data_IF_529504801956
#
_entry.id   IF_529504801956
#
_cell.length_a   1.000
_cell.length_b   1.000
_cell.length_c   1.000
_cell.angle_alpha   90.00
_cell.angle_beta   90.00
_cell.angle_gamma   90.00
#
_symmetry.space_group_name_H-M   'P 1'
#
loop_
_entity.id
_entity.type
_entity.pdbx_description
1 polymer ?
#
# COMPACT_ATOMS: atom_id res chain seq x y z
N UNK A 1 -4.85 -18.01 -61.27
CA UNK A 1 -6.32 -18.28 -61.29
C UNK A 1 -7.32 -18.04 -60.68
N UNK A 2 -7.81 -16.80 -60.02
CA UNK A 2 -9.30 -16.15 -60.70
C UNK A 2 -10.22 -17.01 -60.01
N UNK A 3 -11.50 -16.12 -59.39
CA UNK A 3 -12.11 -14.90 -60.17
C UNK A 3 -13.10 -14.48 -58.54
N UNK A 4 -13.14 -13.52 -58.46
CA UNK A 4 -13.66 -12.27 -59.13
C UNK A 4 -15.23 -12.16 -59.81
N UNK A 5 -15.49 -11.48 -59.11
CA UNK A 5 -17.46 -10.97 -59.14
C UNK A 5 -17.66 -10.31 -58.06
N UNK A 6 -17.75 -8.73 -57.89
CA UNK A 6 -18.60 -7.75 -58.43
C UNK A 6 -20.23 -7.61 -58.25
N UNK A 7 -20.96 -7.64 -57.46
CA UNK A 7 -21.37 -6.17 -58.20
C UNK A 7 -22.28 -5.12 -57.33
N UNK A 8 -22.55 -4.00 -57.51
CA UNK A 8 -23.47 -2.77 -57.17
C UNK A 8 -24.66 -2.78 -56.40
N UNK A 9 -24.85 -1.89 -55.39
CA UNK A 9 -26.54 -1.26 -55.81
C UNK A 9 -25.95 -0.20 -54.54
N UNK A 10 -26.34 1.19 -55.72
CA UNK A 10 -26.09 2.51 -55.34
C UNK A 10 -27.50 3.30 -55.68
N UNK A 11 -28.15 3.85 -54.38
CA UNK A 11 -29.36 4.51 -54.52
C UNK A 11 -29.17 6.09 -53.81
N UNK A 12 -29.49 7.42 -54.10
CA UNK A 12 -29.45 8.22 -52.90
C UNK A 12 -30.68 8.75 -52.60
N UNK A 13 -30.73 10.02 -52.13
CA UNK A 13 -31.06 10.88 -50.82
C UNK A 13 -32.48 11.32 -50.99
N UNK A 14 -33.60 11.70 -49.77
CA UNK A 14 -34.61 12.25 -49.83
C UNK A 14 -34.49 13.36 -48.53
N UNK A 15 -34.32 15.00 -48.66
CA UNK A 15 -34.64 15.71 -47.94
C UNK A 15 -36.06 15.86 -48.40
N UNK A 16 -36.79 16.32 -46.82
CA UNK A 16 -37.89 17.48 -47.48
C UNK A 16 -37.70 19.15 -46.28
N UNK A 17 -37.71 20.26 -46.99
CA UNK A 17 -38.90 21.18 -46.64
C UNK A 17 -38.60 22.23 -45.02
N UNK A 18 -38.26 23.36 -45.84
CA UNK A 18 -38.50 24.46 -45.30
C UNK A 18 -39.91 25.04 -44.50
N UNK A 19 -39.91 25.54 -43.46
CA UNK A 19 -41.31 26.17 -43.05
C UNK A 19 -41.17 27.24 -42.41
N UNK A 20 -40.95 28.02 -43.33
CA UNK A 20 -41.27 29.89 -42.60
C UNK A 20 -42.80 29.82 -42.15
N UNK A 21 -42.38 30.80 -41.03
CA UNK A 21 -43.81 31.69 -40.71
C UNK A 21 -42.99 32.88 -39.69
N UNK A 22 -43.25 33.96 -40.78
CA UNK A 22 -43.13 35.39 -40.46
C UNK A 22 -44.53 35.83 -39.60
N UNK A 23 -44.21 36.50 -38.53
CA UNK A 23 -45.38 37.59 -37.96
C UNK A 23 -44.86 38.43 -36.70
N UNK A 24 -45.09 39.39 -37.30
CA UNK A 24 -44.48 40.83 -36.39
C UNK A 24 -45.52 40.88 -35.06
N UNK A 25 -45.35 41.30 -34.24
CA UNK A 25 -45.64 42.98 -34.01
C UNK A 25 -45.40 43.46 -32.14
N UNK A 26 -45.21 44.73 -32.46
CA UNK A 26 -46.21 44.84 -30.77
C UNK A 26 -44.71 45.39 -29.96
N UNK A 27 -44.28 46.51 -30.51
CA UNK A 27 -43.45 47.68 -29.08
C UNK A 27 -44.46 47.88 -28.16
N UNK A 28 -44.28 47.96 -26.90
CA UNK A 28 -45.09 48.73 -25.94
C UNK A 28 -43.60 49.12 -24.98
N UNK A 29 -43.72 50.64 -24.88
CA UNK A 29 -42.79 51.30 -24.06
C UNK A 29 -43.54 51.43 -22.58
N UNK A 30 -42.33 51.89 -21.48
CA UNK A 30 -42.19 52.05 -20.41
C UNK A 30 -42.76 51.00 -19.11
N UNK A 31 -41.68 51.56 -17.73
CA UNK A 31 -40.72 53.01 -18.39
C UNK A 31 -40.00 52.34 -16.87
N UNK A 32 -38.47 53.64 -16.69
CA UNK A 32 -37.88 53.23 -16.03
C UNK A 32 -37.93 53.23 -14.67
N UNK A 33 -37.74 52.28 -14.07
CA UNK A 33 -37.65 52.30 -12.40
C UNK A 33 -36.24 52.05 -11.69
N UNK A 34 -35.91 53.07 -11.76
CA UNK A 34 -34.09 53.00 -10.53
C UNK A 34 -34.47 52.21 -9.03
N UNK A 35 -33.93 50.79 -9.69
CA UNK A 35 -33.49 50.44 -8.52
C UNK A 35 -31.79 50.45 -8.07
N UNK A 36 -31.14 50.86 -7.04
CA UNK A 36 -30.15 51.11 -6.63
C UNK A 36 -29.88 49.40 -6.50
N UNK A 37 -28.75 49.31 -7.53
CA UNK A 37 -27.63 47.77 -6.59
C UNK A 37 -26.77 48.18 -5.79
N UNK A 38 -27.33 49.13 -4.51
CA UNK A 38 -25.94 48.82 -2.78
C UNK A 38 -26.54 47.24 -2.70
N UNK A 39 -26.28 46.29 -2.91
CA UNK A 39 -26.38 44.68 -2.35
C UNK A 39 -25.12 44.05 -3.06
N UNK A 40 -23.90 43.79 -2.55
CA UNK A 40 -22.51 43.23 -2.69
C UNK A 40 -22.66 42.09 -1.99
N UNK A 41 -23.41 40.86 -2.16
CA UNK A 41 -23.16 39.75 -1.21
C UNK A 41 -22.19 38.77 -1.96
N UNK A 42 -21.51 38.93 -3.11
CA UNK A 42 -20.59 37.81 -3.98
C UNK A 42 -18.84 38.60 -3.47
N UNK A 43 -18.81 39.55 -2.55
CA UNK A 43 -17.69 39.56 -2.08
C UNK A 43 -16.97 38.41 -1.30
N UNK A 44 -18.08 38.12 -0.08
CA UNK A 44 -17.99 37.64 1.05
C UNK A 44 -17.98 35.68 0.96
N UNK A 45 -18.76 35.15 -0.21
CA UNK A 45 -18.05 33.84 -0.47
C UNK A 45 -17.35 33.64 -1.33
N UNK A 46 -16.51 34.37 -2.09
CA UNK A 46 -15.22 34.38 -2.35
C UNK A 46 -14.08 34.42 -1.49
N UNK A 47 -14.11 35.48 -0.74
CA UNK A 47 -13.40 35.67 0.92
C UNK A 47 -13.29 34.19 1.75
N UNK A 48 -13.87 33.58 2.09
CA UNK A 48 -14.52 32.62 2.66
C UNK A 48 -13.99 31.27 2.02
N UNK A 49 -13.72 31.05 1.05
CA UNK A 49 -13.18 29.81 0.20
C UNK A 49 -11.65 29.58 0.35
N UNK A 50 -11.26 30.46 0.51
CA UNK A 50 -9.61 31.11 0.66
C UNK A 50 -8.92 30.55 1.93
N UNK A 51 -9.80 29.94 2.71
CA UNK A 51 -9.08 29.44 4.31
C UNK A 51 -9.02 27.92 4.25
N UNK A 52 -9.59 26.81 3.26
CA UNK A 52 -9.37 25.53 3.18
C UNK A 52 -7.59 25.57 3.34
N UNK A 53 -6.97 25.21 4.33
CA UNK A 53 -5.83 24.73 4.91
C UNK A 53 -5.49 23.10 3.71
N UNK A 54 -3.75 23.48 4.07
CA UNK A 54 -3.43 22.86 2.87
C UNK A 54 -3.70 21.21 3.45
N UNK A 55 -4.28 20.27 2.49
CA UNK A 55 -5.37 19.25 2.39
C UNK A 55 -4.40 18.12 2.81
N UNK A 56 -4.79 17.89 4.14
CA UNK A 56 -4.09 16.36 5.36
C UNK A 56 -3.46 15.18 3.51
N UNK A 57 -2.72 14.59 3.62
CA UNK A 57 -2.29 13.48 3.03
C UNK A 57 -3.08 12.49 3.16
N UNK A 58 -4.02 11.75 2.50
CA UNK A 58 -4.93 10.41 2.48
C UNK A 58 -4.35 9.84 3.77
N UNK A 59 -5.34 9.14 5.16
CA UNK A 59 -4.57 8.32 6.20
C UNK A 59 -3.62 6.87 5.29
N UNK A 60 -2.94 6.95 5.97
CA UNK A 60 -2.03 5.43 4.82
C UNK A 60 -2.41 5.06 6.21
N UNK A 61 -2.92 3.94 6.02
CA UNK A 61 -2.86 2.38 7.16
C UNK A 61 -2.09 1.45 7.26
N UNK A 62 -1.88 1.01 8.30
CA UNK A 62 -1.08 -0.30 8.23
C UNK A 62 -1.49 -1.39 8.22
N UNK A 63 -1.57 -2.02 7.52
CA UNK A 63 -2.34 -3.45 7.13
C UNK A 63 -3.66 -2.80 6.46
N UNK A 64 -4.28 -4.35 5.83
CA UNK A 64 -5.41 -4.12 5.15
C UNK A 64 -6.62 -3.41 6.33
N UNK A 65 -7.20 -2.10 6.04
CA UNK A 65 -8.17 -1.60 6.63
C UNK A 65 -9.57 -2.17 6.87
N UNK A 66 -10.12 -2.11 7.81
CA UNK A 66 -11.54 -2.51 8.02
C UNK A 66 -12.45 -1.77 7.12
N UNK A 67 -13.34 -1.82 6.89
CA UNK A 67 -14.41 -1.44 6.26
C UNK A 67 -14.98 -0.18 6.44
N UNK A 68 -15.33 -0.16 7.94
CA UNK A 68 -15.71 1.08 8.96
C UNK A 68 -15.07 1.67 8.91
N UNK A 69 -13.64 2.09 9.31
CA UNK A 69 -12.79 2.56 8.99
C UNK A 69 -12.12 3.82 7.71
N UNK A 70 -12.07 2.53 6.98
CA UNK A 70 -11.72 3.69 5.79
C UNK A 70 -13.52 4.36 5.38
N UNK A 71 -14.57 4.21 5.88
CA UNK A 71 -15.72 4.91 5.54
C UNK A 71 -15.95 6.03 6.67
N UNK A 72 -15.23 5.88 7.62
CA UNK A 72 -15.14 7.29 8.66
C UNK A 72 -14.35 8.34 8.55
N UNK A 73 -13.27 7.56 7.50
CA UNK A 73 -12.28 8.88 7.38
C UNK A 73 -12.87 9.46 5.87
N UNK A 74 -13.45 8.51 5.15
CA UNK A 74 -14.51 9.37 4.06
C UNK A 74 -15.11 10.17 4.44
N UNK A 75 -16.21 9.76 5.20
CA UNK A 75 -17.43 10.79 5.43
C UNK A 75 -16.93 12.05 6.96
N UNK A 76 -15.18 11.75 7.47
CA UNK A 76 -14.73 12.90 7.89
C UNK A 76 -14.77 14.01 7.44
N UNK A 77 -14.15 13.89 6.40
CA UNK A 77 -13.17 14.44 4.89
C UNK A 77 -14.41 15.56 4.32
N UNK A 78 -15.64 14.72 4.26
CA UNK A 78 -16.67 15.49 3.49
C UNK A 78 -17.31 15.93 4.42
N UNK A 79 -17.45 15.89 5.99
CA UNK A 79 -17.92 16.67 6.54
C UNK A 79 -17.42 18.19 7.05
N UNK A 80 -16.16 18.04 6.95
CA UNK A 80 -15.27 18.91 6.55
C UNK A 80 -16.15 20.68 6.18
N UNK A 81 -16.79 19.76 5.25
CA UNK A 81 -17.79 21.19 4.04
C UNK A 81 -18.71 21.24 4.07
N UNK A 82 -19.14 21.23 5.63
CA UNK A 82 -20.60 21.37 6.49
C UNK A 82 -20.07 22.60 7.05
N UNK A 83 -20.49 23.85 7.29
CA UNK A 83 -21.19 24.76 7.96
C UNK A 83 -21.56 24.43 9.11
N UNK A 84 -21.49 24.77 10.33
CA UNK A 84 -21.80 24.49 11.56
C UNK A 84 -23.44 25.54 11.35
N UNK A 85 -24.38 25.01 12.11
CA UNK A 85 -25.75 25.67 12.16
C UNK A 85 -25.92 26.39 13.43
N UNK A 86 -26.71 27.32 13.17
CA UNK A 86 -26.60 28.22 14.55
C UNK A 86 -27.64 27.73 15.25
N UNK A 87 -27.62 27.32 16.67
CA UNK A 87 -29.03 27.30 17.57
C UNK A 87 -30.49 28.00 17.21
N UNK A 88 -31.12 27.93 17.16
CA UNK A 88 -32.00 26.45 17.48
C UNK A 88 -31.77 25.23 16.08
N UNK A 89 -31.39 25.72 15.07
CA UNK A 89 -31.44 24.29 14.02
C UNK A 89 -30.52 23.24 14.21
N UNK A 90 -31.05 22.24 13.67
CA UNK A 90 -29.89 21.12 14.00
C UNK A 90 -28.65 21.16 13.14
N UNK A 91 -27.54 20.53 13.92
CA UNK A 91 -26.92 20.48 12.65
C UNK A 91 -26.62 19.67 11.45
N UNK A 92 -25.72 20.13 10.16
CA UNK A 92 -25.93 19.57 9.22
C UNK A 92 -25.22 18.20 9.66
N UNK A 93 -25.52 17.30 8.23
CA UNK A 93 -24.85 15.46 8.22
C UNK A 93 -24.49 15.15 7.07
N UNK A 94 -23.38 14.79 6.89
CA UNK A 94 -23.46 13.56 5.69
C UNK A 94 -23.51 12.06 6.54
N UNK A 95 -23.98 11.12 5.58
CA UNK A 95 -24.12 9.65 5.68
C UNK A 95 -24.18 8.54 4.49
N UNK A 96 -23.98 7.73 4.76
CA UNK A 96 -23.59 6.88 3.74
C UNK A 96 -25.04 6.55 3.36
N UNK A 97 -26.02 6.16 1.93
CA UNK A 97 -27.05 5.69 1.52
C UNK A 97 -26.63 4.49 0.66
N UNK A 98 -25.64 4.40 0.45
CA UNK A 98 -25.21 3.11 -0.50
C UNK A 98 -23.97 2.66 -0.64
N UNK A 99 -23.24 1.58 -0.30
CA UNK A 99 -21.61 1.33 -0.02
C UNK A 99 -21.51 0.21 -0.83
N UNK A 100 -20.59 0.26 -1.59
CA UNK A 100 -20.04 -0.81 -2.78
C UNK A 100 -18.72 -1.00 -2.70
N UNK A 101 -17.78 -2.46 -2.68
CA UNK A 101 -16.14 -2.27 -2.37
C UNK A 101 -16.15 -2.34 -4.13
N UNK A 102 -15.04 -2.05 -4.25
CA UNK A 102 -14.06 -1.94 -5.03
C UNK A 102 -12.69 -2.57 -5.59
N UNK A 103 -11.96 -3.39 -6.23
CA UNK A 103 -10.71 -3.38 -6.24
C UNK A 103 -9.73 -2.51 -6.96
N UNK A 104 -8.28 -2.23 -6.43
CA UNK A 104 -7.79 -1.00 -6.97
C UNK A 104 -6.93 -1.96 -7.83
N UNK A 105 -6.84 -2.26 -9.33
CA UNK A 105 -6.12 -3.18 -10.37
C UNK A 105 -6.40 -4.42 -9.84
N UNK A 106 -5.07 -5.53 -9.97
CA UNK A 106 -5.32 -6.78 -9.93
C UNK A 106 -4.89 -7.34 -8.99
N UNK A 107 -6.02 -7.65 -8.06
CA UNK A 107 -5.76 -8.53 -6.52
C UNK A 107 -5.47 -7.18 -5.26
N UNK A 108 -5.79 -5.98 -5.67
CA UNK A 108 -5.85 -4.89 -4.67
C UNK A 108 -3.83 -4.10 -5.14
N UNK A 109 -3.15 -4.86 -5.76
CA UNK A 109 -2.25 -4.50 -6.15
C UNK A 109 -1.76 -3.06 -6.75
N UNK A 110 -1.33 -1.96 -6.14
CA UNK A 110 -0.76 -1.21 -6.46
C UNK A 110 0.86 -0.49 -6.44
N UNK A 111 1.26 -0.97 -6.44
CA UNK A 111 2.84 -0.87 -6.61
C UNK A 111 3.75 -1.41 -5.70
N UNK A 112 5.08 -0.97 -5.49
CA UNK A 112 6.08 -1.22 -4.16
C UNK A 112 6.61 0.09 -4.20
N UNK A 113 6.57 0.23 -2.66
CA UNK A 113 7.04 1.67 -2.11
C UNK A 113 8.31 1.04 -1.34
N UNK A 114 9.65 1.50 -1.95
CA UNK A 114 10.63 1.20 -0.85
C UNK A 114 10.92 1.99 0.36
N UNK A 115 10.90 1.15 1.96
CA UNK A 115 11.20 2.03 2.90
C UNK A 115 12.05 1.33 3.27
N UNK A 116 13.31 2.57 3.83
CA UNK A 116 14.34 3.17 4.38
C UNK A 116 15.48 2.34 3.36
N UNK A 117 15.69 2.05 1.88
CA UNK A 117 16.10 1.49 1.28
C UNK A 117 16.36 -0.28 1.45
N UNK A 118 16.46 -0.51 2.46
CA UNK A 118 16.35 -1.81 2.23
C UNK A 118 15.05 -3.06 2.23
N UNK A 119 13.80 -1.97 2.76
CA UNK A 119 12.92 -3.25 2.24
C UNK A 119 11.64 -2.69 0.88
N UNK A 120 10.83 -3.41 0.62
CA UNK A 120 9.96 -3.00 -0.50
C UNK A 120 8.44 -3.05 0.18
N UNK A 121 8.10 -1.95 0.49
CA UNK A 121 6.87 -2.66 1.22
C UNK A 121 5.95 -2.76 -0.16
N UNK A 122 4.89 -3.88 0.00
CA UNK A 122 3.51 -3.64 -1.36
C UNK A 122 2.40 -3.02 -1.13
N UNK A 123 2.13 -1.54 -1.95
CA UNK A 123 1.43 -0.12 -1.94
C UNK A 123 0.06 -1.67 -2.31
N UNK A 124 -0.90 -1.66 -0.80
CA UNK A 124 -2.27 -2.14 -1.51
C UNK A 124 -3.07 -0.77 -1.63
N UNK A 125 -4.37 -1.10 -1.93
CA UNK A 125 -5.33 -0.40 -1.93
C UNK A 125 -6.71 -0.86 -2.04
N UNK A 126 -7.97 0.28 -1.68
CA UNK A 126 -9.39 -0.55 -2.16
C UNK A 126 -10.02 0.94 -2.86
N UNK A 127 -10.84 0.32 -3.26
CA UNK A 127 -12.32 1.62 -3.70
C UNK A 127 -13.42 1.82 -3.08
N UNK A 128 -13.84 2.39 -2.45
CA UNK A 128 -15.41 2.41 -2.12
C UNK A 128 -15.88 3.44 -3.32
N UNK A 129 -17.18 2.82 -3.78
CA UNK A 129 -17.88 3.70 -4.68
C UNK A 129 -19.19 3.59 -3.62
N UNK A 130 -19.68 4.31 -3.53
CA UNK A 130 -21.25 4.89 -2.69
C UNK A 130 -21.73 6.16 -2.84
N UNK A 131 -22.91 6.12 -2.80
CA UNK A 131 -23.69 7.24 -2.98
C UNK A 131 -24.24 7.75 -0.96
N UNK A 132 -23.70 9.09 -1.00
CA UNK A 132 -23.35 9.88 0.20
C UNK A 132 -24.58 10.37 0.29
N UNK A 133 -25.34 10.77 1.50
CA UNK A 133 -26.52 12.08 1.36
C UNK A 133 -26.02 13.05 2.40
N UNK A 134 -25.78 14.51 2.16
CA UNK A 134 -26.12 15.21 2.78
C UNK A 134 -27.24 15.92 3.34
N UNK A 135 -27.51 16.25 4.57
CA UNK A 135 -28.91 16.66 5.32
C UNK A 135 -28.75 18.25 5.53
N UNK A 136 -29.29 19.20 4.83
CA UNK A 136 -29.04 20.60 5.37
C UNK A 136 -30.57 21.48 5.90
N UNK A 137 -29.96 21.99 7.01
CA UNK A 137 -31.03 23.30 7.18
C UNK A 137 -31.25 24.71 7.41
N UNK A 138 -32.03 24.93 7.19
CA UNK A 138 -32.57 26.56 7.57
C UNK A 138 -33.40 27.18 7.96
N UNK A 139 -33.94 28.43 8.56
CA UNK A 139 -34.77 29.11 8.46
C UNK A 139 -35.84 29.41 7.57
N UNK A 140 -35.87 29.39 6.55
CA UNK A 140 -36.42 29.29 5.60
C UNK A 140 -35.59 29.04 4.12
N UNK A 141 -36.95 28.73 3.16
CA UNK A 141 -36.22 28.04 1.67
C UNK A 141 -34.76 28.64 1.12
N UNK A 142 -35.20 29.81 1.22
CA UNK A 142 -34.03 30.71 0.23
C UNK A 142 -32.67 30.76 0.95
N UNK A 143 -32.83 30.46 2.34
CA UNK A 143 -31.43 30.43 3.11
C UNK A 143 -30.97 29.13 2.72
N UNK A 144 -32.06 27.91 3.18
CA UNK A 144 -31.49 26.80 2.57
C UNK A 144 -31.15 26.47 0.90
N UNK A 145 -31.21 27.52 0.10
CA UNK A 145 -30.39 27.34 -1.40
C UNK A 145 -29.22 27.91 -1.23
N UNK A 146 -29.02 28.88 -0.24
CA UNK A 146 -27.89 29.74 -0.23
C UNK A 146 -26.89 28.36 0.47
N UNK A 147 -27.45 27.87 1.28
CA UNK A 147 -26.57 26.94 1.85
C UNK A 147 -26.39 25.68 0.79
N UNK A 148 -26.91 25.44 0.17
CA UNK A 148 -26.77 24.40 -0.76
C UNK A 148 -25.93 24.82 -1.81
N UNK A 149 -25.62 26.62 -2.21
CA UNK A 149 -24.92 26.91 -3.05
C UNK A 149 -23.69 27.27 -2.72
N UNK A 150 -23.25 26.94 -0.96
CA UNK A 150 -21.67 27.35 -0.45
C UNK A 150 -21.66 26.11 -0.59
N UNK A 151 -22.05 25.06 -0.43
CA UNK A 151 -21.85 23.32 -0.30
C UNK A 151 -21.46 23.44 -1.64
N UNK A 152 -21.59 23.23 -2.21
CA UNK A 152 -21.41 23.22 -3.97
C UNK A 152 -19.93 24.11 -4.46
N UNK A 153 -20.06 25.25 -3.88
CA UNK A 153 -18.52 26.11 -3.84
C UNK A 153 -17.59 25.18 -3.41
N UNK A 154 -17.82 24.91 -2.10
CA UNK A 154 -16.81 24.70 -1.26
C UNK A 154 -15.86 23.60 -1.69
N UNK A 155 -17.30 22.44 -2.23
CA UNK A 155 -16.62 21.09 -2.71
C UNK A 155 -16.26 21.33 -4.22
N UNK A 156 -16.30 22.14 -4.93
CA UNK A 156 -15.68 22.67 -6.76
C UNK A 156 -14.52 23.15 -6.33
N UNK A 157 -14.39 23.86 -5.14
CA UNK A 157 -13.31 24.81 -4.53
C UNK A 157 -12.33 23.89 -4.30
N UNK A 158 -12.64 22.89 -3.71
CA UNK A 158 -11.81 22.24 -2.97
C UNK A 158 -11.34 20.83 -3.60
N UNK A 159 -11.64 20.45 -4.79
CA UNK A 159 -11.17 19.67 -6.03
C UNK A 159 -9.98 18.86 -5.79
N UNK A 160 -9.20 19.72 -6.12
CA UNK A 160 -7.77 19.22 -6.23
C UNK A 160 -7.48 18.62 -4.87
N UNK A 161 -7.93 19.02 -3.32
CA UNK A 161 -7.98 18.62 -2.08
C UNK A 161 -7.93 17.24 -2.12
N UNK A 162 -9.43 17.51 -2.30
CA UNK A 162 -10.17 16.06 -2.26
C UNK A 162 -9.94 14.89 -3.23
N UNK A 163 -8.93 15.04 -4.14
CA UNK A 163 -8.40 14.31 -5.32
C UNK A 163 -7.24 13.79 -4.80
N UNK A 164 -6.56 14.44 -3.64
CA UNK A 164 -5.14 14.79 -3.23
C UNK A 164 -5.76 13.56 -1.85
N UNK A 165 -6.84 13.75 -1.21
CA UNK A 165 -7.41 12.63 -0.27
C UNK A 165 -8.07 11.41 -0.62
N UNK A 166 -7.76 11.35 -2.03
CA UNK A 166 -8.60 10.25 -2.47
C UNK A 166 -9.72 9.39 -3.08
N UNK A 167 -10.41 11.37 -3.21
CA UNK A 167 -11.70 11.41 -4.04
C UNK A 167 -11.64 11.32 -5.39
N UNK A 168 -11.70 10.14 -6.08
CA UNK A 168 -11.70 10.07 -7.57
C UNK A 168 -13.00 10.53 -8.37
N UNK A 169 -13.99 10.53 -7.81
CA UNK A 169 -15.29 11.07 -7.80
C UNK A 169 -16.36 11.48 -7.33
N UNK A 170 -16.64 12.42 -7.49
CA UNK A 170 -17.69 13.02 -6.46
C UNK A 170 -18.76 14.15 -7.40
N UNK A 171 -19.87 13.68 -7.87
CA UNK A 171 -20.90 14.12 -8.74
C UNK A 171 -21.93 14.13 -7.84
N UNK A 172 -22.93 15.71 -7.87
CA UNK A 172 -24.27 15.54 -7.56
C UNK A 172 -24.80 14.64 -8.38
N UNK A 173 -25.79 13.65 -7.54
CA UNK A 173 -26.83 12.71 -8.15
C UNK A 173 -28.41 13.07 -7.96
N UNK A 174 -28.92 13.23 -6.67
CA UNK A 174 -30.17 13.94 -6.72
C UNK A 174 -30.19 15.17 -5.87
N UNK A 175 -30.86 15.74 -5.38
CA UNK A 175 -31.55 16.67 -4.71
C UNK A 175 -32.90 16.54 -4.48
N UNK A 176 -33.73 16.75 -3.04
CA UNK A 176 -35.10 16.43 -2.76
C UNK A 176 -35.19 18.38 -3.18
N UNK A 177 -36.68 18.36 -3.14
CA UNK A 177 -37.11 19.56 -2.70
C UNK A 177 -36.98 20.14 -1.33
N UNK A 178 -36.89 21.79 -1.28
CA UNK A 178 -37.26 21.76 0.30
C UNK A 178 -38.30 21.75 0.85
N UNK A 179 -38.31 20.89 2.15
CA UNK A 179 -39.53 20.48 2.48
C UNK A 179 -39.69 21.17 3.86
N UNK A 180 -40.38 21.95 4.75
CA UNK A 180 -40.77 22.45 5.71
C UNK A 180 -40.82 21.12 7.07
N UNK A 181 -39.97 21.54 7.99
CA UNK A 181 -40.35 20.58 9.35
C UNK A 181 -40.84 20.83 10.83
N UNK A 182 -42.35 20.50 10.36
CA UNK A 182 -43.29 21.53 11.21
C UNK A 182 -43.33 21.23 12.92
N UNK A 183 -41.91 20.25 13.26
CA UNK A 183 -42.02 20.49 15.08
C UNK A 183 -40.80 21.33 14.96
N UNK A 184 -40.20 21.84 13.90
CA UNK A 184 -38.78 22.56 14.38
C UNK A 184 -38.96 23.79 13.30
N UNK A 185 -40.07 23.97 12.97
CA UNK A 185 -40.35 25.58 12.03
C UNK A 185 -39.03 25.62 11.19
N UNK A 186 -38.48 24.52 10.88
CA UNK A 186 -37.36 24.74 10.22
C UNK A 186 -38.03 24.20 8.42
N UNK A 187 -36.33 24.46 7.75
CA UNK A 187 -36.55 23.71 6.42
C UNK A 187 -35.30 22.75 6.29
N UNK A 188 -35.65 21.79 5.57
CA UNK A 188 -34.33 20.52 5.32
C UNK A 188 -35.07 20.06 3.51
N UNK A 189 -33.46 20.26 3.51
CA UNK A 189 -33.25 19.67 1.60
C UNK A 189 -32.03 18.32 2.01
N UNK A 190 -32.28 17.30 1.04
CA UNK A 190 -31.15 16.52 0.58
C UNK A 190 -30.21 16.53 -0.31
N UNK A 191 -29.04 16.17 0.07
CA UNK A 191 -28.31 16.23 -1.42
C UNK A 191 -27.47 15.11 -1.95
N UNK A 192 -28.09 14.38 -2.31
CA UNK A 192 -27.14 12.83 -2.76
C UNK A 192 -25.99 12.99 -3.58
N UNK A 193 -24.20 12.49 -3.51
CA UNK A 193 -23.66 12.82 -4.23
C UNK A 193 -23.08 10.99 -4.97
N UNK A 194 -22.45 10.58 -6.29
CA UNK A 194 -21.86 9.91 -6.27
C UNK A 194 -20.23 9.97 -5.85
N UNK A 195 -19.70 9.11 -5.41
CA UNK A 195 -18.24 9.02 -4.38
C UNK A 195 -17.54 7.92 -4.82
N UNK A 196 -16.85 8.28 -5.70
CA UNK A 196 -15.56 6.76 -5.83
C UNK A 196 -14.48 7.59 -4.88
N UNK A 197 -14.12 6.40 -3.90
CA UNK A 197 -12.76 6.75 -2.93
C UNK A 197 -11.93 6.24 -2.28
N UNK A 198 -10.55 6.47 -3.34
CA UNK A 198 -9.44 5.33 -3.14
C UNK A 198 -8.34 5.07 -1.71
N UNK A 199 -8.23 4.59 -1.13
CA UNK A 199 -7.58 4.22 -0.37
C UNK A 199 -6.36 3.08 -0.08
N UNK A 200 -5.62 3.87 0.43
CA UNK A 200 -4.18 3.29 0.53
C UNK A 200 -3.57 2.42 1.63
N UNK A 201 -2.88 1.43 1.95
CA UNK A 201 -2.47 0.99 3.05
C UNK A 201 -1.19 0.34 2.36
N UNK A 202 -0.68 0.09 3.30
CA UNK A 202 0.83 -1.15 3.08
C UNK A 202 0.42 -2.23 4.08
N UNK A 203 0.15 -3.10 3.32
CA UNK A 203 0.24 -4.39 3.64
C UNK A 203 2.05 -5.38 4.29
N UNK A 204 1.87 -5.41 5.54
CA UNK A 204 2.81 -5.68 6.46
C UNK A 204 2.42 -6.71 6.86
N UNK A 205 1.49 -7.52 6.55
CA UNK A 205 1.14 -9.21 6.55
C UNK A 205 2.17 -10.27 5.90
N UNK A 206 2.62 -9.74 4.70
CA UNK A 206 3.87 -10.24 3.79
C UNK A 206 4.90 -10.13 4.61
N UNK A 207 5.73 -10.73 5.37
CA UNK A 207 7.23 -11.16 5.09
C UNK A 207 7.71 -11.20 3.77
N UNK A 208 7.08 -11.10 3.03
CA UNK A 208 7.42 -11.51 1.65
C UNK A 208 7.75 -9.86 1.10
N UNK A 209 7.62 -9.29 1.89
CA UNK A 209 8.59 -7.68 1.62
C UNK A 209 9.98 -7.69 1.56
N UNK A 210 10.35 -8.91 3.04
CA UNK A 210 12.14 -9.23 2.97
C UNK A 210 12.26 -10.18 1.99
N UNK A 211 12.06 -10.54 1.55
CA UNK A 211 12.16 -11.76 0.00
C UNK A 211 12.68 -10.52 -0.93
N UNK A 212 13.62 -10.08 -1.27
CA UNK A 212 13.88 -9.42 -2.61
C UNK A 212 13.90 -10.21 -3.54
N UNK A 213 12.76 -10.24 -4.09
CA UNK A 213 12.34 -10.91 -5.37
C UNK A 213 13.37 -10.15 -6.69
N UNK A 214 14.29 -10.66 -7.39
CA UNK A 214 15.06 -10.01 -8.20
C UNK A 214 14.52 -11.08 -9.06
N UNK A 215 13.66 -10.61 -10.23
CA UNK A 215 13.25 -11.59 -11.44
C UNK A 215 14.63 -11.10 -12.44
N UNK A 216 15.16 -12.66 -12.78
CA UNK A 216 16.66 -12.48 -13.36
C UNK A 216 15.50 -13.17 -14.66
N UNK A 217 15.84 -12.54 -15.92
CA UNK A 217 15.23 -13.09 -16.91
C UNK A 217 16.61 -14.27 -18.18
N UNK A 218 16.15 -15.14 -17.72
CA UNK A 218 17.11 -16.07 -18.27
C UNK A 218 17.48 -16.54 -19.94
N UNK A 219 16.38 -15.40 -20.63
CA UNK A 219 16.36 -15.43 -22.26
C UNK A 219 16.87 -14.05 -22.38
N UNK A 220 18.06 -13.93 -23.04
CA UNK A 220 18.09 -12.56 -23.53
C UNK A 220 17.76 -11.94 -25.13
N UNK A 221 16.51 -13.11 -25.90
CA UNK A 221 17.01 -12.43 -27.23
C UNK A 221 15.56 -11.75 -27.35
N UNK A 222 14.17 -11.96 -26.62
CA UNK A 222 13.58 -10.90 -26.73
C UNK A 222 13.11 -9.91 -25.57
N UNK A 223 12.49 -8.93 -25.44
CA UNK A 223 12.04 -7.88 -24.73
C UNK A 223 10.62 -8.66 -25.02
N UNK A 224 9.92 -8.89 -24.07
CA UNK A 224 8.43 -8.99 -23.86
C UNK A 224 7.59 -10.53 -24.27
N UNK A 225 8.47 -11.33 -24.55
CA UNK A 225 8.12 -12.69 -24.97
C UNK A 225 6.89 -13.12 -23.92
N UNK A 226 6.14 -14.16 -24.66
CA UNK A 226 5.13 -14.92 -24.18
C UNK A 226 5.19 -16.06 -23.58
N UNK A 227 7.12 -16.68 -23.64
CA UNK A 227 7.87 -18.12 -23.21
C UNK A 227 8.88 -17.44 -22.22
N UNK A 228 8.63 -16.48 -21.74
CA UNK A 228 9.27 -15.72 -20.76
C UNK A 228 9.60 -16.13 -19.56
N UNK A 229 10.44 -17.63 -19.56
CA UNK A 229 10.48 -18.35 -18.21
C UNK A 229 11.03 -17.05 -17.06
N UNK A 230 9.69 -16.93 -15.81
CA UNK A 230 10.48 -16.23 -14.73
C UNK A 230 10.85 -16.96 -13.72
N UNK A 231 12.59 -17.22 -13.62
CA UNK A 231 12.86 -18.24 -12.36
C UNK A 231 13.17 -17.18 -11.49
N UNK A 232 12.91 -17.88 -9.91
CA UNK A 232 13.05 -16.80 -8.98
C UNK A 232 14.17 -16.90 -8.32
N UNK A 233 15.51 -15.97 -8.00
CA UNK A 233 16.17 -16.47 -7.18
C UNK A 233 16.11 -15.84 -6.17
N UNK A 234 16.02 -17.01 -5.12
CA UNK A 234 16.24 -16.30 -3.53
C UNK A 234 17.35 -16.51 -2.61
N UNK A 235 18.67 -16.18 -3.46
CA UNK A 235 19.97 -16.40 -2.88
C UNK A 235 20.36 -15.60 -1.82
N UNK A 236 20.60 -16.35 -0.90
CA UNK A 236 21.04 -15.52 0.47
C UNK A 236 20.04 -14.89 1.72
N UNK A 237 18.77 -15.21 1.54
CA UNK A 237 17.77 -15.37 2.85
C UNK A 237 17.36 -16.65 2.96
N UNK A 238 16.90 -16.94 4.08
CA UNK A 238 16.52 -18.18 4.98
C UNK A 238 15.60 -17.54 5.77
N UNK A 239 14.66 -18.59 6.14
CA UNK A 239 13.37 -17.98 7.17
C UNK A 239 13.30 -19.74 7.91
N UNK A 240 13.78 -19.41 9.80
CA UNK A 240 13.45 -20.37 10.03
C UNK A 240 12.33 -20.47 11.30
N UNK A 241 11.60 -20.97 11.87
CA UNK A 241 10.19 -21.02 12.17
C UNK A 241 9.84 -22.26 13.54
N UNK A 242 8.57 -22.27 13.68
CA UNK A 242 8.02 -23.70 14.23
C UNK A 242 7.52 -24.68 13.06
N UNK A 243 7.46 -24.00 12.17
CA UNK A 243 7.39 -25.02 11.29
C UNK A 243 8.14 -25.63 10.05
N UNK A 244 9.42 -24.94 9.93
CA UNK A 244 10.28 -25.36 9.13
C UNK A 244 11.61 -24.21 9.45
N UNK A 245 12.79 -24.61 9.01
CA UNK A 245 14.49 -24.45 8.98
C UNK A 245 15.15 -24.51 8.33
N UNK A 246 15.05 -24.35 6.97
CA UNK A 246 15.60 -24.43 5.77
C UNK A 246 17.30 -24.15 6.25
N UNK A 247 17.92 -24.87 5.60
CA UNK A 247 19.37 -23.88 5.77
C UNK A 247 19.54 -23.20 4.84
N UNK A 248 20.30 -21.94 5.32
CA UNK A 248 20.81 -20.55 4.60
C UNK A 248 21.80 -21.37 3.91
N UNK A 249 21.72 -21.33 2.22
CA UNK A 249 23.01 -21.34 1.58
C UNK A 249 23.06 -20.03 0.93
N UNK A 250 24.58 -19.43 0.90
CA UNK A 250 25.22 -18.89 0.39
C UNK A 250 26.22 -19.12 -0.87
N UNK A 251 25.68 -18.82 -1.91
CA UNK A 251 26.64 -19.57 -3.43
C UNK A 251 27.76 -18.20 -3.94
N UNK A 252 28.49 -18.25 -4.58
CA UNK A 252 29.09 -17.64 -5.92
C UNK A 252 30.13 -17.18 -5.78
N UNK A 253 30.92 -16.21 -6.53
CA UNK A 253 31.61 -15.17 -7.04
C UNK A 253 32.12 -14.38 -6.06
N UNK A 254 32.26 -14.38 -4.95
CA UNK A 254 32.21 -12.68 -3.85
C UNK A 254 32.74 -13.08 -2.64
N UNK A 255 32.51 -12.33 -2.33
CA UNK A 255 33.35 -12.20 -0.67
C UNK A 255 31.91 -12.03 0.37
N UNK A 256 31.29 -12.92 0.95
CA UNK A 256 30.73 -12.39 2.15
C UNK A 256 31.09 -11.39 3.51
N UNK A 257 30.58 -10.55 3.94
CA UNK A 257 30.96 -9.53 4.54
C UNK A 257 30.37 -9.57 6.17
N UNK A 258 29.14 -9.75 6.11
CA UNK A 258 27.65 -9.86 6.99
C UNK A 258 27.14 -10.83 7.13
N UNK A 259 26.62 -11.58 8.27
CA UNK A 259 25.09 -12.13 8.50
C UNK A 259 24.41 -11.05 9.11
N UNK A 260 23.37 -10.74 8.46
CA UNK A 260 22.04 -9.90 8.99
C UNK A 260 20.76 -10.91 9.64
N UNK A 261 20.07 -10.80 11.19
CA UNK A 261 18.96 -11.15 11.08
C UNK A 261 17.87 -10.67 11.79
N UNK A 262 16.52 -10.87 11.50
CA UNK A 262 15.68 -10.45 12.14
C UNK A 262 14.91 -11.48 12.99
N UNK A 263 14.58 -11.12 14.62
CA UNK A 263 14.36 -12.54 15.54
C UNK A 263 13.13 -12.06 15.95
N UNK A 264 12.28 -13.30 16.58
CA UNK A 264 10.89 -13.13 17.42
C UNK A 264 10.87 -14.10 17.86
N UNK A 265 10.62 -13.79 19.40
CA UNK A 265 10.02 -15.10 20.21
C UNK A 265 9.30 -14.45 21.37
N UNK A 266 8.08 -15.16 20.78
CA UNK A 266 7.13 -15.09 22.28
C UNK A 266 7.09 -15.52 23.36
N UNK A 267 8.42 -16.34 23.58
CA UNK A 267 8.64 -17.29 24.80
C UNK A 267 10.30 -17.47 24.93
N UNK A 268 10.53 -19.05 25.18
CA UNK A 268 11.90 -19.16 25.06
C UNK A 268 12.48 -19.00 23.65
N UNK A 269 13.79 -18.52 24.04
CA UNK A 269 14.41 -19.28 22.57
C UNK A 269 14.42 -20.81 22.19
N UNK A 270 14.54 -20.93 20.89
CA UNK A 270 15.08 -22.19 20.04
C UNK A 270 16.30 -23.06 21.17
N UNK A 271 16.09 -24.72 21.37
CA UNK A 271 17.22 -25.29 22.15
C UNK A 271 18.16 -25.70 21.23
N UNK A 272 18.10 -25.93 19.68
CA UNK A 272 18.69 -26.55 18.94
C UNK A 272 20.21 -25.66 18.13
N UNK A 273 21.33 -26.52 18.34
CA UNK A 273 22.95 -26.17 17.61
C UNK A 273 22.72 -25.27 16.63
N UNK A 274 23.57 -24.51 16.16
CA UNK A 274 24.03 -23.74 14.53
C UNK A 274 25.28 -24.32 14.30
N UNK A 275 24.87 -24.65 12.82
CA UNK A 275 26.12 -24.87 12.49
C UNK A 275 27.00 -23.68 10.99
N UNK A 276 27.72 -23.37 11.40
CA UNK A 276 28.49 -22.92 10.53
C UNK A 276 29.11 -23.50 9.00
N UNK A 277 28.99 -23.95 7.99
CA UNK A 277 30.04 -24.48 6.98
C UNK A 277 30.28 -24.03 6.04
N UNK A 278 31.70 -23.53 5.63
CA UNK A 278 31.99 -23.42 4.75
C UNK A 278 32.44 -24.97 3.61
N UNK A 279 32.22 -24.87 2.42
CA UNK A 279 32.21 -26.11 1.99
C UNK A 279 32.35 -25.60 0.01
N UNK A 280 32.65 -26.85 -0.57
CA UNK A 280 32.39 -26.25 -2.46
C UNK A 280 31.49 -27.95 -2.79
N UNK A 281 31.21 -27.47 -4.12
CA UNK A 281 31.01 -29.26 -4.75
C UNK A 281 32.05 -29.70 -5.33
N UNK A 282 32.43 -30.96 -4.53
CA UNK A 282 33.13 -31.97 -5.02
C UNK A 282 34.03 -32.04 -3.88
N UNK A 283 33.91 -31.70 -2.41
CA UNK A 283 34.48 -31.27 -1.64
C UNK A 283 34.54 -33.47 -1.15
N UNK A 284 35.67 -33.81 -1.24
CA UNK A 284 35.28 -35.08 -0.65
C UNK A 284 35.79 -35.68 0.64
N UNK A 285 36.26 -35.07 1.64
CA UNK A 285 36.57 -34.66 2.44
C UNK A 285 35.88 -34.67 3.71
N UNK A 286 35.76 -34.79 5.06
CA UNK A 286 34.98 -34.41 5.81
C UNK A 286 35.30 -33.09 5.98
N UNK A 287 34.61 -31.77 6.65
CA UNK A 287 34.85 -30.43 6.85
C UNK A 287 36.14 -30.60 8.45
N UNK A 288 36.76 -29.40 8.09
CA UNK A 288 37.71 -29.54 9.23
C UNK A 288 36.82 -28.77 10.30
N UNK A 289 37.08 -29.55 11.70
CA UNK A 289 35.87 -28.76 12.76
C UNK A 289 36.92 -27.94 13.81
N UNK A 290 36.18 -26.94 14.03
CA UNK A 290 36.72 -25.68 14.85
C UNK A 290 36.36 -25.49 15.51
N UNK A 291 36.89 -25.38 17.25
CA UNK A 291 36.28 -25.48 18.47
C UNK A 291 35.69 -23.97 18.85
N UNK A 292 35.87 -22.82 18.12
CA UNK A 292 35.33 -21.65 17.91
C UNK A 292 35.31 -20.94 17.13
N UNK A 293 34.30 -19.91 17.01
CA UNK A 293 33.72 -19.05 16.00
C UNK A 293 34.99 -17.90 15.47
N UNK A 294 35.84 -17.26 16.40
CA UNK A 294 37.16 -16.85 15.78
C UNK A 294 38.40 -17.73 15.66
N UNK A 295 38.88 -18.85 15.39
CA UNK A 295 39.40 -19.76 14.91
C UNK A 295 38.63 -20.37 13.60
N UNK A 296 37.27 -20.44 13.80
CA UNK A 296 37.07 -20.72 12.26
C UNK A 296 37.31 -19.25 11.67
N UNK A 297 36.89 -18.25 11.78
CA UNK A 297 36.36 -17.10 10.59
C UNK A 297 38.04 -17.20 10.27
N UNK A 298 39.15 -17.45 11.56
CA UNK A 298 40.42 -16.83 10.66
C UNK A 298 40.88 -18.06 9.61
N UNK A 299 40.34 -19.37 9.60
CA UNK A 299 40.71 -19.89 9.02
C UNK A 299 40.14 -19.90 7.63
N UNK A 300 38.81 -19.94 7.69
CA UNK A 300 38.38 -19.31 6.28
C UNK A 300 38.45 -17.78 5.78
N UNK A 301 38.85 -16.60 6.31
CA UNK A 301 38.96 -15.71 5.71
C UNK A 301 41.03 -15.72 5.48
N UNK A 302 41.53 -16.66 5.23
CA UNK A 302 42.95 -16.63 5.37
C UNK A 302 43.19 -16.02 3.70
N UNK A 303 43.89 -14.92 4.00
CA UNK A 303 44.47 -14.40 2.15
C UNK A 303 45.77 -15.72 1.30
N UNK A 304 46.07 -15.98 2.09
CA UNK A 304 47.25 -17.04 1.65
C UNK A 304 46.28 -18.31 1.40
N UNK A 305 45.86 -18.70 2.27
CA UNK A 305 45.72 -20.71 2.29
C UNK A 305 43.87 -20.57 3.19
N UNK A 306 43.17 -20.07 2.30
CA UNK A 306 41.71 -20.47 3.27
C UNK A 306 41.07 -21.42 3.30
N UNK A 307 40.80 -22.04 4.37
CA UNK A 307 39.99 -23.32 4.54
C UNK A 307 38.54 -23.60 3.78
N UNK A 308 38.98 -24.36 3.03
CA UNK A 308 37.72 -24.04 1.92
C UNK A 308 36.66 -25.25 2.37
N UNK A 309 36.74 -26.19 3.30
CA UNK A 309 36.02 -27.26 3.96
C UNK A 309 36.05 -27.17 5.33
N UNK A 310 35.40 -26.00 6.10
CA UNK A 310 35.59 -25.96 7.29
C UNK A 310 34.20 -26.08 7.97
N UNK A 311 34.16 -26.30 9.48
CA UNK A 311 32.78 -25.73 10.32
C UNK A 311 32.80 -25.67 11.54
N UNK A 312 31.86 -24.73 11.67
CA UNK A 312 31.93 -24.48 13.40
C UNK A 312 30.69 -24.75 13.73
N UNK A 313 30.06 -24.73 14.98
CA UNK A 313 28.84 -24.99 15.65
C UNK A 313 29.00 -24.53 17.18
N UNK A 314 27.70 -23.36 17.16
CA UNK A 314 27.35 -22.90 17.75
C UNK A 314 26.20 -24.50 19.01
N UNK A 315 26.93 -24.28 19.99
CA UNK A 315 26.00 -25.68 21.02
C UNK A 315 24.53 -25.23 21.31
N UNK A 316 24.41 -23.68 21.09
CA UNK A 316 22.59 -23.43 21.05
C UNK A 316 22.24 -22.31 20.48
N UNK A 317 21.17 -22.45 20.21
CA UNK A 317 20.96 -21.23 19.09
C UNK A 317 20.73 -19.86 20.19
N UNK A 318 20.82 -19.77 21.55
CA UNK A 318 21.18 -18.78 22.06
C UNK A 318 22.66 -18.19 21.70
N UNK A 319 23.56 -19.28 22.01
CA UNK A 319 24.95 -18.90 21.37
C UNK A 319 25.48 -18.53 20.38
N UNK A 320 24.62 -18.88 19.19
CA UNK A 320 24.15 -18.15 17.85
C UNK A 320 23.88 -16.58 17.39
N UNK A 321 22.66 -16.37 18.45
CA UNK A 321 22.29 -15.20 18.77
C UNK A 321 22.90 -14.28 19.33
N UNK A 322 23.93 -14.47 20.65
CA UNK A 322 24.64 -13.89 21.24
C UNK A 322 25.91 -13.44 20.87
N UNK A 323 26.58 -14.34 19.46
CA UNK A 323 27.52 -13.98 18.62
C UNK A 323 27.13 -12.78 18.08
N UNK A 324 25.97 -12.31 17.69
CA UNK A 324 25.73 -11.00 16.57
C UNK A 324 25.45 -9.92 17.93
N UNK A 325 25.71 -8.84 17.38
CA UNK A 325 25.84 -7.54 17.55
C UNK A 325 24.49 -6.76 17.29
N UNK A 326 24.20 -5.77 18.40
CA UNK A 326 22.62 -4.99 17.77
C UNK A 326 22.73 -4.81 16.45
N UNK A 327 21.45 -5.03 15.52
CA UNK A 327 21.49 -4.52 14.33
C UNK A 327 20.61 -2.94 14.01
N UNK A 328 20.57 -2.47 14.92
CA UNK A 328 19.92 -0.95 15.24
C UNK A 328 18.06 -1.15 16.17
N UNK A 329 17.06 -0.62 15.89
CA UNK A 329 15.77 -0.38 16.93
C UNK A 329 15.34 -1.97 15.93
N UNK A 330 13.95 -2.20 16.96
CA UNK A 330 13.28 -3.37 16.64
C UNK A 330 12.50 -2.98 15.90
N UNK A 331 12.05 -4.14 15.27
CA UNK A 331 10.60 -3.91 13.87
C UNK A 331 9.73 -4.62 14.55
N UNK A 332 8.49 -3.79 14.43
CA UNK A 332 7.00 -3.77 14.31
C UNK A 332 6.58 -4.46 13.21
N UNK A 333 6.34 -6.15 13.19
CA UNK A 333 5.95 -6.63 12.23
C UNK A 333 4.98 -8.02 12.69
N UNK A 334 3.88 -7.89 11.72
CA UNK A 334 2.78 -8.86 11.85
C UNK A 334 2.50 -9.34 13.42
N UNK A 335 1.95 -10.64 13.53
CA UNK A 335 1.82 -11.38 15.13
C UNK A 335 1.57 -12.38 14.44
N UNK A 336 2.87 -12.97 14.86
CA UNK A 336 3.10 -14.94 14.54
C UNK A 336 2.46 -15.92 15.08
N UNK A 337 2.56 -15.44 16.98
CA UNK A 337 1.90 -15.97 17.97
C UNK A 337 0.36 -15.86 18.53
N UNK A 338 -0.38 -15.07 17.10
CA UNK A 338 -1.85 -14.88 17.04
C UNK A 338 -2.52 -14.29 18.58
N UNK A 339 -1.86 -13.55 19.33
CA UNK A 339 -2.35 -12.94 20.31
C UNK A 339 -2.90 -11.19 19.98
N UNK A 340 -3.05 -11.09 18.56
CA UNK A 340 -3.76 -10.16 18.65
C UNK A 340 -3.24 -8.49 18.38
N UNK A 341 -1.91 -8.58 19.02
CA UNK A 341 -0.53 -7.31 19.20
C UNK A 341 0.41 -7.71 18.19
N UNK A 342 0.86 -6.44 18.10
CA UNK A 342 2.10 -6.86 16.63
C UNK A 342 3.47 -6.94 17.43
N UNK A 343 4.16 -7.92 16.55
CA UNK A 343 5.25 -8.93 17.19
C UNK A 343 6.52 -7.51 17.42
N UNK A 344 7.49 -7.70 18.23
CA UNK A 344 8.54 -6.71 18.19
C UNK A 344 10.03 -7.68 17.91
N UNK A 345 10.31 -7.59 16.25
CA UNK A 345 11.71 -8.67 15.80
C UNK A 345 12.98 -7.69 16.39
N UNK A 346 13.78 -8.11 17.00
CA UNK A 346 14.63 -7.48 17.23
C UNK A 346 16.26 -7.61 16.23
N UNK A 347 16.50 -7.03 15.63
CA UNK A 347 17.27 -6.99 14.41
C UNK A 347 18.89 -7.21 15.14
N UNK A 348 19.71 -8.55 14.59
CA UNK A 348 20.97 -8.30 14.59
C UNK A 348 22.03 -8.47 13.44
N UNK A 349 23.37 -8.46 13.67
CA UNK A 349 24.39 -8.20 12.96
C UNK A 349 25.50 -8.60 13.10
N UNK A 350 26.22 -9.74 12.39
CA UNK A 350 27.42 -10.39 12.64
C UNK A 350 28.45 -9.89 11.57
N UNK A 351 29.43 -9.86 11.58
CA UNK A 351 30.14 -8.99 11.06
C UNK A 351 31.54 -10.00 10.61
N UNK A 352 31.94 -10.36 9.83
CA UNK A 352 33.17 -10.76 8.92
C UNK A 352 34.57 -9.93 8.58
N UNK A 353 35.87 -9.89 9.51
CA UNK A 353 36.45 -8.99 9.16
C UNK A 353 37.91 -9.85 9.47
N UNK A 354 38.43 -10.25 8.34
CA UNK A 354 37.97 -10.20 6.83
C UNK A 354 36.64 -10.83 6.25
N UNK A 355 36.35 -10.71 5.21
CA UNK A 355 35.49 -11.08 4.61
C UNK A 355 35.50 -12.48 4.60
N UNK A 356 34.43 -13.17 3.95
CA UNK A 356 34.47 -14.64 3.77
C UNK A 356 34.71 -14.98 2.15
N UNK A 357 36.22 -15.13 1.60
CA UNK A 357 35.73 -14.77 0.14
C UNK A 357 35.12 -16.48 -0.31
N UNK A 358 34.12 -16.34 -1.44
CA UNK A 358 33.71 -17.16 -2.14
C UNK A 358 34.28 -17.46 -3.58
N UNK A 359 35.56 -17.65 -3.88
CA UNK A 359 36.42 -17.49 -5.37
C UNK A 359 35.70 -18.13 -6.57
N UNK A 360 34.76 -19.23 -6.16
CA UNK A 360 34.64 -19.97 -7.40
C UNK A 360 33.17 -20.42 -7.13
N UNK A 361 32.13 -20.37 -8.18
CA UNK A 361 31.04 -20.48 -8.24
C UNK A 361 30.36 -21.53 -7.05
N UNK A 362 31.37 -22.69 -7.55
CA UNK A 362 31.08 -24.35 -6.72
C UNK A 362 31.45 -23.71 -4.95
N UNK A 363 31.94 -22.79 -4.76
CA UNK A 363 31.83 -22.48 -3.09
C UNK A 363 30.85 -22.30 -2.51
N UNK A 364 30.70 -22.92 -1.10
CA UNK A 364 29.38 -21.96 -0.71
C UNK A 364 29.49 -21.87 0.54
N UNK A 365 28.53 -20.97 1.82
CA UNK A 365 28.99 -21.20 3.47
C UNK A 365 27.43 -21.24 3.01
N UNK A 366 26.90 -22.29 4.30
CA UNK A 366 25.87 -22.82 4.72
C UNK A 366 25.51 -22.08 6.35
N UNK A 367 24.30 -21.84 6.87
CA UNK A 367 24.04 -21.91 8.34
C UNK A 367 22.90 -22.27 8.29
N UNK A 368 23.26 -23.44 9.23
CA UNK A 368 22.07 -24.64 9.37
C UNK A 368 21.49 -24.71 10.68
N UNK A 369 20.27 -24.48 11.06
CA UNK A 369 19.93 -24.90 12.49
C UNK A 369 19.57 -26.52 12.38
N UNK A 370 20.33 -27.47 13.33
CA UNK A 370 20.17 -28.63 13.76
C UNK A 370 19.98 -29.11 14.58
N UNK A 371 18.19 -29.47 14.60
CA UNK A 371 17.84 -29.56 16.55
C UNK A 371 18.05 -31.27 16.66
N UNK A 372 18.40 -32.19 15.92
CA UNK A 372 18.50 -33.58 15.46
C UNK A 372 17.54 -33.95 14.87
N UNK A 373 16.55 -33.21 14.07
CA UNK A 373 15.35 -33.71 13.66
C UNK A 373 15.83 -33.46 12.31
N UNK A 374 14.87 -35.13 11.23
CA UNK A 374 15.43 -34.76 9.87
C UNK A 374 14.52 -34.02 9.13
N UNK A 375 13.67 -33.15 10.01
CA UNK A 375 12.91 -31.74 9.20
C UNK A 375 12.99 -30.72 10.04
N UNK A 376 14.10 -29.89 10.48
CA UNK A 376 14.79 -28.68 11.43
C UNK A 376 13.41 -27.78 11.54
N UNK A 377 13.64 -27.46 12.58
CA UNK A 377 12.28 -26.39 12.99
C UNK A 377 12.36 -26.05 14.25
N UNK A 378 11.91 -25.03 14.95
CA UNK A 378 12.11 -24.35 16.06
C UNK A 378 11.26 -25.48 16.67
N UNK A 379 11.63 -25.48 17.96
CA UNK A 379 10.77 -25.97 19.25
C UNK A 379 9.86 -25.06 20.02
N UNK A 380 10.09 -24.07 19.96
CA UNK A 380 9.49 -22.65 20.24
C UNK A 380 8.61 -21.91 19.04
N UNK A 381 7.52 -20.99 19.91
CA UNK A 381 7.02 -19.75 18.86
C UNK A 381 7.60 -18.85 18.57
N UNK A 382 8.84 -18.79 17.24
CA UNK A 382 9.83 -18.32 16.74
C UNK A 382 9.64 -17.81 15.46
N UNK A 383 10.03 -16.71 15.22
CA UNK A 383 10.83 -16.52 13.49
C UNK A 383 12.16 -15.96 13.70
N UNK A 384 13.37 -16.62 12.71
CA UNK A 384 14.03 -16.26 12.20
C UNK A 384 14.14 -15.92 10.29
N UNK A 385 14.59 -14.53 10.24
CA UNK A 385 15.04 -14.39 8.63
C UNK A 385 16.13 -13.93 9.16
N UNK A 386 17.02 -14.80 8.67
CA UNK A 386 18.58 -14.75 8.28
C UNK A 386 19.11 -14.40 6.75
N UNK A 387 19.68 -13.35 6.81
CA UNK A 387 20.33 -12.90 5.56
C UNK A 387 21.91 -12.89 5.16
N UNK A 388 22.44 -13.30 4.25
CA UNK A 388 23.94 -13.34 4.10
C UNK A 388 24.34 -11.80 3.37
N UNK A 389 25.30 -10.81 3.65
CA UNK A 389 25.79 -9.86 2.75
C UNK A 389 26.89 -9.81 2.47
N UNK A 390 27.17 -9.02 1.35
CA UNK A 390 28.22 -9.21 0.21
C UNK A 390 28.63 -8.02 0.50
#
# INVERSE_FOLDING_TARGET
MSSLFRFMGETAPETPAEGESDAADAAESLPILLADPEATPAADAAASAASLAPAAAPPEFNGAPAQPVVLTAMLAALNDFLLPSSAPLPQPSVAVVQLSERTVGLGNFRGNASVNNVTSAALKGGRLEATVRFQLWASTPQALDDVVNNLHGRLLAAKAALWNQGFLRLNAKDASAAAPVTALSDWRKTLDFDVLYEYRYRDTDGAQSLIARIPIHSDPEEFDSLLRETNVVTNGLARWDNLTAPPLMLTGRDALSQLTTLFFAAGALPTGPVRLVRTFDGAAAPPTIFGTLPAFLAAVTSASAPERNGQFTFGSFSDFLAAFGSGGDPLILGDWDEDEIPDSYDAHQLHFTPAIPLPAPTDRLYVVYDPGASEPKFDQVAVLYIRGNR
#
